data_IF_820641986746
#
_entry.id   IF_820641986746
#
_cell.length_a   1.000
_cell.length_b   1.000
_cell.length_c   1.000
_cell.angle_alpha   90.00
_cell.angle_beta   90.00
_cell.angle_gamma   90.00
#
_symmetry.space_group_name_H-M   'P 1'
#
loop_
_entity.id
_entity.type
_entity.pdbx_description
1 polymer ?
#
# COMPACT_ATOMS: atom_id res chain seq x y z
N UNK A 1 21.52 18.60 15.98
CA UNK A 1 22.09 18.21 14.92
C UNK A 1 22.89 19.39 13.36
N UNK A 2 23.73 18.84 12.63
CA UNK A 2 24.81 19.32 11.80
C UNK A 2 23.89 19.34 10.75
N UNK A 3 24.31 20.83 9.92
CA UNK A 3 23.05 21.49 9.09
C UNK A 3 23.17 20.41 7.52
N UNK A 4 23.88 19.62 7.51
CA UNK A 4 24.03 18.06 6.64
C UNK A 4 22.47 17.47 6.83
N UNK A 5 22.47 17.30 8.16
CA UNK A 5 21.62 15.72 8.99
C UNK A 5 19.80 15.96 8.90
N UNK A 6 20.15 18.29 8.73
CA UNK A 6 18.87 18.29 8.73
C UNK A 6 18.12 18.60 7.23
N UNK A 7 18.66 18.56 6.27
CA UNK A 7 18.97 18.88 5.11
C UNK A 7 18.62 17.21 4.83
N UNK A 8 19.08 16.41 4.82
CA UNK A 8 18.82 14.69 4.61
C UNK A 8 17.28 14.57 5.23
N UNK A 9 16.83 14.95 6.04
CA UNK A 9 15.89 14.59 6.90
C UNK A 9 14.31 15.45 6.04
N UNK A 10 14.82 16.86 5.55
CA UNK A 10 13.84 17.24 5.23
C UNK A 10 13.73 16.93 3.75
N UNK A 11 14.78 16.26 3.17
CA UNK A 11 14.47 15.53 1.16
C UNK A 11 14.65 14.36 2.09
N UNK A 12 14.13 13.35 2.71
CA UNK A 12 13.55 12.24 3.43
C UNK A 12 12.14 12.77 3.42
N UNK A 13 11.68 13.34 4.49
CA UNK A 13 10.22 14.01 4.75
C UNK A 13 9.62 14.24 3.02
N UNK A 14 10.38 14.69 2.06
CA UNK A 14 9.64 15.67 1.28
C UNK A 14 9.53 13.81 0.56
N UNK A 15 10.20 13.68 0.19
CA UNK A 15 9.89 11.98 -0.61
C UNK A 15 9.08 11.06 -0.43
N UNK A 16 9.16 11.26 1.21
CA UNK A 16 8.04 10.19 1.56
C UNK A 16 7.09 10.68 1.62
N UNK A 17 6.11 12.49 1.70
CA UNK A 17 5.19 12.92 0.91
C UNK A 17 4.68 12.19 0.23
N UNK A 18 5.60 12.78 -0.65
CA UNK A 18 5.13 12.52 -2.56
C UNK A 18 5.09 11.15 -3.20
N UNK A 19 5.72 10.20 -2.63
CA UNK A 19 5.33 8.80 -2.53
C UNK A 19 4.02 8.55 -1.81
N UNK A 20 3.98 8.68 -0.68
CA UNK A 20 2.20 8.68 -0.18
C UNK A 20 1.28 8.89 -0.74
N UNK A 21 0.94 10.42 -1.28
CA UNK A 21 0.57 11.40 -2.01
C UNK A 21 0.36 10.13 -3.73
N UNK A 22 1.37 9.80 -4.67
CA UNK A 22 0.86 8.75 -5.04
C UNK A 22 0.63 7.81 -5.05
N UNK A 23 0.71 7.04 -3.95
CA UNK A 23 -0.29 5.77 -3.68
C UNK A 23 -1.53 5.86 -3.37
N UNK A 24 -1.63 7.32 -2.30
CA UNK A 24 -3.28 7.35 -1.95
C UNK A 24 -4.03 7.63 -3.22
N UNK A 25 -3.49 8.15 -4.38
CA UNK A 25 -4.33 8.34 -5.32
C UNK A 25 -4.34 7.22 -6.45
N UNK A 26 -3.64 6.81 -6.31
CA UNK A 26 -3.85 5.44 -7.33
C UNK A 26 -4.29 4.29 -6.61
N UNK A 27 -4.63 3.92 -4.88
CA UNK A 27 -5.52 3.28 -4.42
C UNK A 27 -6.29 3.85 -4.66
N UNK A 28 -6.95 4.70 -4.69
CA UNK A 28 -8.13 5.15 -4.48
C UNK A 28 -9.08 5.27 -6.04
N UNK A 29 -8.47 5.46 -7.35
CA UNK A 29 -8.47 5.65 -8.58
C UNK A 29 -8.81 3.91 -8.69
N UNK A 30 -8.11 3.11 -8.37
CA UNK A 30 -8.20 1.75 -8.90
C UNK A 30 -9.17 1.47 -7.55
N UNK A 31 -9.57 1.40 -6.58
CA UNK A 31 -11.07 1.17 -6.07
C UNK A 31 -12.13 1.37 -6.86
N UNK A 32 -12.04 2.91 -7.35
CA UNK A 32 -13.24 3.28 -8.26
C UNK A 32 -13.04 2.46 -9.58
N UNK A 33 -12.09 2.33 -10.27
CA UNK A 33 -11.93 1.53 -11.62
C UNK A 33 -12.41 0.06 -11.19
N UNK A 34 -11.95 -0.99 -10.39
CA UNK A 34 -12.39 -2.22 -9.58
C UNK A 34 -13.92 -1.87 -9.82
N UNK A 35 -14.68 -1.09 -8.91
CA UNK A 35 -15.95 -0.91 -8.75
C UNK A 35 -16.78 -0.67 -10.76
N UNK A 36 -15.74 -0.30 -11.24
CA UNK A 36 -16.30 0.02 -12.93
C UNK A 36 -16.23 -1.36 -13.39
N UNK A 37 -16.10 -1.66 -13.17
CA UNK A 37 -15.37 -3.29 -14.19
C UNK A 37 -13.88 -3.12 -14.82
N UNK A 38 -13.51 -1.83 -14.76
CA UNK A 38 -11.74 -1.64 -15.38
C UNK A 38 -10.36 -1.85 -15.32
N UNK A 39 -10.84 -2.71 -14.36
CA UNK A 39 -9.60 -3.59 -13.74
C UNK A 39 -8.69 -4.60 -15.06
N UNK A 40 -7.39 -3.81 -14.98
CA UNK A 40 -6.34 -4.07 -16.18
C UNK A 40 -5.18 -3.88 -15.68
N UNK A 41 -4.19 -4.29 -16.39
CA UNK A 41 -2.85 -4.10 -16.67
C UNK A 41 -2.12 -2.81 -17.35
N UNK A 42 -3.63 -2.68 -18.77
CA UNK A 42 -3.28 -1.49 -18.88
C UNK A 42 -3.77 -0.45 -18.28
N UNK A 43 -4.47 -0.43 -17.48
CA UNK A 43 -5.58 0.54 -16.99
C UNK A 43 -4.63 0.97 -15.53
N UNK A 44 -4.06 0.42 -14.76
CA UNK A 44 -2.99 -0.22 -13.55
C UNK A 44 -2.21 1.25 -14.55
N UNK A 45 -1.61 0.68 -15.68
CA UNK A 45 -0.04 1.76 -15.67
C UNK A 45 -0.59 3.02 -15.87
N UNK A 46 -1.44 3.32 -16.62
CA UNK A 46 -2.89 4.63 -16.75
C UNK A 46 -2.19 5.24 -15.23
N UNK A 47 -3.44 4.36 -14.71
CA UNK A 47 -3.34 5.06 -13.24
C UNK A 47 -1.99 5.31 -12.65
N UNK A 48 -1.38 4.77 -12.63
CA UNK A 48 0.25 4.93 -12.01
C UNK A 48 0.64 6.17 -12.55
N UNK A 49 1.19 6.58 -14.34
CA UNK A 49 1.37 7.53 -14.36
C UNK A 49 0.51 8.79 -14.25
N UNK A 50 -0.73 8.80 -14.08
CA UNK A 50 -1.97 9.54 -13.75
C UNK A 50 -1.89 10.08 -12.18
N UNK A 51 -1.65 9.39 -11.28
CA UNK A 51 -1.28 9.62 -10.24
C UNK A 51 0.03 9.91 -9.65
N UNK A 52 1.43 9.48 -10.81
CA UNK A 52 2.78 10.42 -10.20
C UNK A 52 2.74 11.61 -11.10
N UNK A 53 1.94 12.15 -11.92
CA UNK A 53 1.59 13.57 -11.97
C UNK A 53 0.98 14.46 -11.39
N UNK A 54 0.00 14.28 -10.83
CA UNK A 54 -0.86 14.71 -9.74
C UNK A 54 -0.44 14.68 -8.44
N UNK A 55 0.76 14.03 -8.21
CA UNK A 55 1.35 13.98 -6.80
C UNK A 55 2.35 15.17 -7.02
N UNK A 56 2.72 14.93 -8.66
CA UNK A 56 4.15 16.49 -9.03
C UNK A 56 3.65 17.37 -8.50
N UNK A 57 2.19 18.01 -9.18
CA UNK A 57 1.35 18.67 -9.01
C UNK A 57 1.05 19.78 -7.24
N UNK A 58 0.18 18.20 -7.14
CA UNK A 58 0.09 18.94 -5.50
C UNK A 58 1.47 18.61 -4.29
N UNK A 59 3.15 18.34 -5.07
CA UNK A 59 3.53 18.51 -3.74
C UNK A 59 4.25 19.48 -4.36
N UNK A 60 4.36 20.33 -5.20
CA UNK A 60 4.48 21.56 -5.53
C UNK A 60 3.62 22.74 -5.23
N UNK A 61 2.38 22.51 -4.67
CA UNK A 61 1.44 23.40 -3.67
C UNK A 61 1.93 23.20 -2.40
N UNK A 62 2.35 22.05 -1.94
CA UNK A 62 2.43 21.56 -0.28
C UNK A 62 3.23 22.94 -0.23
N UNK A 63 3.52 23.76 0.80
CA UNK A 63 4.41 24.56 1.56
C UNK A 63 4.83 23.98 2.55
N UNK A 64 5.74 23.38 2.29
CA UNK A 64 6.34 22.65 3.75
C UNK A 64 7.63 23.45 4.55
N UNK A 65 6.73 23.72 5.55
CA UNK A 65 7.25 24.82 6.82
C UNK A 65 8.27 23.93 7.67
N UNK A 66 9.64 24.57 7.48
CA UNK A 66 11.27 23.80 7.75
C UNK A 66 11.13 23.96 9.33
N UNK A 67 10.64 25.02 9.82
CA UNK A 67 10.63 25.11 11.54
C UNK A 67 9.86 24.36 12.06
N UNK A 68 8.53 23.99 11.89
CA UNK A 68 7.30 22.96 11.86
C UNK A 68 8.24 21.31 12.32
N UNK A 69 8.76 21.27 10.91
CA UNK A 69 9.73 20.13 11.30
C UNK A 69 10.39 19.71 12.06
N UNK A 70 11.16 20.99 12.40
CA UNK A 70 12.67 20.57 13.44
C UNK A 70 11.96 20.71 15.01
N UNK A 71 11.05 21.46 15.17
CA UNK A 71 10.58 21.03 16.34
C UNK A 71 9.53 20.04 16.55
N UNK A 72 8.94 18.98 15.88
CA UNK A 72 8.75 17.57 16.18
C UNK A 72 10.18 17.00 16.41
N UNK A 73 10.79 17.34 16.64
CA UNK A 73 12.06 16.08 16.90
C UNK A 73 12.26 16.38 18.44
N UNK A 74 11.54 17.44 19.27
CA UNK A 74 11.33 17.60 20.53
C UNK A 74 10.53 16.86 21.46
N UNK A 75 9.02 17.12 20.54
CA UNK A 75 7.92 16.44 21.08
C UNK A 75 8.17 14.73 20.53
N UNK A 76 8.42 13.79 21.63
CA UNK A 76 7.69 12.68 21.48
C UNK A 76 6.24 12.35 20.09
N UNK A 77 7.04 11.65 19.26
CA UNK A 77 5.77 11.40 18.61
C UNK A 77 5.36 10.19 19.36
N UNK A 78 4.03 10.63 19.94
CA UNK A 78 3.14 9.65 20.36
C UNK A 78 2.54 9.03 19.46
N UNK A 79 2.49 7.63 18.92
CA UNK A 79 1.48 7.86 18.00
C UNK A 79 0.50 8.30 18.13
N UNK A 80 0.08 8.47 16.36
CA UNK A 80 -1.57 8.77 16.60
C UNK A 80 -1.94 7.66 16.33
N UNK A 81 -3.32 7.00 17.35
CA UNK A 81 -3.53 5.59 16.98
C UNK A 81 -4.22 5.58 15.54
N UNK A 82 -4.11 4.39 15.32
CA UNK A 82 -4.64 3.67 14.45
C UNK A 82 -6.23 3.03 14.89
N UNK A 83 -7.19 4.12 14.79
CA UNK A 83 -8.35 3.74 14.92
C UNK A 83 -8.73 2.73 14.41
N UNK A 84 -8.49 1.64 14.38
CA UNK A 84 -9.28 0.25 14.22
C UNK A 84 -10.78 0.32 14.14
N UNK A 85 -11.38 0.55 12.91
CA UNK A 85 -12.79 0.75 13.08
C UNK A 85 -13.12 -0.86 13.33
N UNK A 86 -13.77 -0.99 14.54
CA UNK A 86 -14.32 -2.00 15.03
C UNK A 86 -16.06 -2.33 14.44
N UNK A 87 -15.74 -3.22 13.01
CA UNK A 87 -16.91 -3.33 12.21
C UNK A 87 -17.09 -5.03 12.86
N UNK A 88 -18.12 -5.53 13.91
CA UNK A 88 -17.93 -7.11 13.97
C UNK A 88 -18.40 -7.30 12.70
N UNK A 89 -17.68 -8.72 12.01
CA UNK A 89 -18.35 -9.79 11.84
C UNK A 89 -16.71 -11.29 11.70
N UNK A 90 -17.21 -11.84 12.26
CA UNK A 90 -16.52 -13.44 12.46
C UNK A 90 -15.45 -13.27 11.47
N UNK A 91 -14.54 -14.10 11.97
CA UNK A 91 -14.28 -15.91 11.35
C UNK A 91 -12.70 -15.54 11.87
N UNK A 92 -12.25 -16.79 12.57
CA UNK A 92 -11.27 -17.25 12.81
C UNK A 92 -10.48 -18.18 11.50
N UNK A 93 -9.53 -17.43 11.14
CA UNK A 93 -8.44 -18.06 10.18
C UNK A 93 -7.17 -18.59 10.38
N UNK A 94 -6.79 -20.07 10.75
CA UNK A 94 -5.32 -20.20 11.26
C UNK A 94 -4.65 -20.00 10.45
N UNK A 95 -3.39 -19.90 10.65
CA UNK A 95 -2.21 -19.88 9.88
C UNK A 95 -2.17 -20.79 8.82
N UNK A 96 -1.75 -20.02 7.17
CA UNK A 96 -1.93 -21.28 6.37
C UNK A 96 -0.12 -21.51 5.98
N UNK A 97 0.19 -22.45 6.30
CA UNK A 97 1.42 -23.35 5.74
C UNK A 97 1.65 -22.96 4.09
N UNK A 98 3.25 -23.19 3.82
CA UNK A 98 3.40 -22.56 2.27
C UNK A 98 3.35 -23.88 1.03
N UNK A 99 2.74 -23.40 0.30
CA UNK A 99 2.09 -23.68 -1.46
C UNK A 99 3.29 -24.65 -1.70
N UNK A 100 4.14 -25.64 -1.58
CA UNK A 100 4.52 -26.83 -1.72
C UNK A 100 3.41 -27.81 -1.83
N UNK A 101 2.79 -28.41 -1.15
CA UNK A 101 1.49 -29.65 -0.58
C UNK A 101 0.25 -29.95 -1.41
N UNK A 102 -0.05 -28.61 -2.46
CA UNK A 102 -0.99 -29.03 -3.45
C UNK A 102 -0.81 -29.57 -4.34
N UNK A 103 0.13 -30.16 -4.92
CA UNK A 103 0.73 -30.86 -6.32
C UNK A 103 0.70 -31.98 -6.09
N UNK A 104 1.13 -32.63 -4.83
CA UNK A 104 0.76 -33.81 -4.32
C UNK A 104 -0.48 -34.62 -4.60
N UNK A 105 -1.24 -33.93 -3.69
CA UNK A 105 -2.92 -34.28 -3.47
C UNK A 105 -3.62 -34.49 -4.74
N UNK A 106 -3.30 -33.54 -6.23
CA UNK A 106 -3.80 -33.87 -7.07
C UNK A 106 -4.01 -35.09 -8.08
N UNK A 107 -2.56 -35.42 -7.58
CA UNK A 107 -2.04 -36.40 -8.37
C UNK A 107 -2.65 -38.02 -7.78
N UNK A 108 -2.92 -37.93 -6.64
CA UNK A 108 -3.42 -38.87 -6.29
C UNK A 108 -5.03 -39.55 -6.54
N UNK A 109 -5.35 -38.40 -6.33
CA UNK A 109 -6.98 -38.53 -6.70
C UNK A 109 -7.23 -39.03 -8.33
N UNK A 110 -6.68 -38.66 -8.68
CA UNK A 110 -6.77 -38.70 -10.24
C UNK A 110 -6.63 -40.38 -10.75
N UNK A 111 -5.91 -41.15 -9.82
CA UNK A 111 -5.25 -42.77 -10.11
C UNK A 111 -6.41 -43.69 -8.99
N UNK A 112 -7.80 -42.67 -8.57
CA UNK A 112 -8.66 -44.28 -7.74
C UNK A 112 -10.44 -44.00 -8.30
N UNK A 113 -10.71 -43.04 -9.94
CA UNK A 113 -11.67 -43.30 -10.54
C UNK A 113 -10.82 -44.18 -11.73
N UNK A 114 -10.79 -45.71 -11.77
CA UNK A 114 -10.79 -46.62 -12.75
C UNK A 114 -12.16 -47.35 -12.82
N UNK A 115 -13.30 -47.31 -12.75
CA UNK A 115 -14.18 -48.41 -12.64
C UNK A 115 -13.86 -49.67 -13.50
N UNK A 116 -13.72 -50.58 -12.60
CA UNK A 116 -13.27 -52.11 -13.21
C UNK A 116 -14.94 -52.53 -13.86
N UNK A 117 -14.68 -52.64 -15.07
CA UNK A 117 -15.52 -53.42 -15.59
C UNK A 117 -15.94 -54.85 -15.44
#
# INVERSE_FOLDING_TARGET
>A
MKKNERKALIKSVRKTIKTAIKQNIFIQVKEVSEKLGQAGKKSDKEMEKVSGQLAKKLFKELNIKKAALLEADQSKFTGLPVQSVSGEDTVQVTLAEPKSAIKSRLKAQKRAVVPQA
#
